data_IF_915909708476
#
_entry.id   IF_915909708476
#
_cell.length_a   1.000
_cell.length_b   1.000
_cell.length_c   1.000
_cell.angle_alpha   90.00
_cell.angle_beta   90.00
_cell.angle_gamma   90.00
#
_symmetry.space_group_name_H-M   'P 1'
#
loop_
_entity.id
_entity.type
_entity.pdbx_description
1 polymer ?
#
# COMPACT_ATOMS: atom_id res chain seq x y z
N UNK A 1 -52.58 -40.26 -3.96
CA UNK A 1 -52.28 -39.61 -2.89
C UNK A 1 -51.39 -39.80 -2.04
N UNK A 2 -50.06 -39.88 -2.09
CA UNK A 2 -49.59 -40.52 -1.05
C UNK A 2 -48.70 -39.39 -0.75
N UNK A 3 -48.27 -39.18 0.70
CA UNK A 3 -47.63 -38.25 1.25
C UNK A 3 -46.20 -38.20 1.24
N UNK A 4 -45.58 -37.29 1.73
CA UNK A 4 -43.90 -37.37 1.34
C UNK A 4 -43.36 -37.52 2.81
N UNK A 5 -42.54 -38.71 2.88
CA UNK A 5 -41.82 -39.02 3.58
C UNK A 5 -40.91 -38.08 4.31
N UNK A 6 -41.11 -38.29 5.88
CA UNK A 6 -40.45 -37.15 6.84
C UNK A 6 -38.88 -37.58 6.97
N UNK A 7 -37.60 -36.62 6.25
CA UNK A 7 -36.43 -37.10 6.49
C UNK A 7 -36.03 -36.85 7.99
N UNK A 8 -35.20 -37.95 8.39
CA UNK A 8 -34.99 -37.92 10.08
C UNK A 8 -33.87 -36.70 10.17
N UNK A 9 -33.83 -36.40 11.19
CA UNK A 9 -33.08 -35.35 11.94
C UNK A 9 -31.99 -36.04 12.80
N UNK A 10 -30.78 -35.84 12.29
CA UNK A 10 -29.83 -36.26 12.37
C UNK A 10 -29.80 -35.94 14.06
N UNK A 11 -29.82 -36.58 15.00
CA UNK A 11 -29.57 -36.45 16.63
C UNK A 11 -27.67 -35.84 16.57
N UNK A 12 -27.23 -34.51 16.93
CA UNK A 12 -26.05 -33.83 17.41
C UNK A 12 -25.62 -34.80 18.50
N UNK A 13 -24.59 -35.63 18.55
CA UNK A 13 -24.00 -36.17 19.07
C UNK A 13 -24.11 -35.37 20.81
N UNK A 14 -24.20 -35.96 21.59
CA UNK A 14 -24.46 -35.76 23.23
C UNK A 14 -23.27 -35.53 23.66
N UNK A 15 -22.49 -34.37 23.85
CA UNK A 15 -21.49 -33.81 24.69
C UNK A 15 -22.00 -34.64 26.16
N UNK A 16 -20.69 -35.14 26.26
CA UNK A 16 -21.01 -35.96 27.90
C UNK A 16 -20.17 -34.92 28.62
N UNK A 17 -20.94 -34.94 29.93
CA UNK A 17 -20.48 -33.50 30.57
C UNK A 17 -18.79 -34.73 31.45
N UNK A 18 -18.38 -33.91 32.23
CA UNK A 18 -16.26 -34.20 32.06
C UNK A 18 -16.69 -35.09 33.58
N UNK A 19 -17.95 -35.57 34.29
CA UNK A 19 -17.62 -36.18 35.49
C UNK A 19 -17.98 -37.80 34.44
N UNK A 20 -18.79 -37.72 33.44
CA UNK A 20 -19.17 -38.98 32.39
C UNK A 20 -17.87 -39.20 31.66
N UNK A 21 -17.25 -39.15 31.60
CA UNK A 21 -15.89 -39.05 31.14
C UNK A 21 -14.78 -40.12 31.47
N UNK A 22 -14.20 -41.43 31.19
CA UNK A 22 -13.83 -42.31 31.58
C UNK A 22 -12.17 -41.33 31.45
N UNK A 23 -10.85 -42.50 32.36
CA UNK A 23 -9.67 -41.15 32.21
C UNK A 23 -9.20 -41.19 31.00
N UNK A 24 -9.42 -42.25 30.05
CA UNK A 24 -8.41 -41.96 28.84
C UNK A 24 -9.45 -40.73 27.97
N UNK A 25 -10.50 -40.67 27.96
CA UNK A 25 -11.38 -39.88 26.86
C UNK A 25 -11.21 -38.23 27.86
N UNK A 26 -10.87 -38.37 29.08
CA UNK A 26 -10.51 -37.43 29.85
C UNK A 26 -9.23 -36.42 30.15
N UNK A 27 -8.54 -38.14 29.38
CA UNK A 27 -6.58 -37.60 28.62
C UNK A 27 -6.55 -36.87 27.12
N UNK A 28 -7.60 -37.89 26.48
CA UNK A 28 -7.59 -37.50 25.39
C UNK A 28 -8.49 -36.09 25.35
N UNK A 29 -9.01 -35.60 25.80
CA UNK A 29 -10.14 -33.86 26.11
C UNK A 29 -8.63 -33.34 26.23
N UNK A 30 -7.90 -33.40 27.41
CA UNK A 30 -7.14 -32.77 27.80
C UNK A 30 -5.75 -32.10 27.12
N UNK A 31 -5.61 -33.60 25.94
CA UNK A 31 -4.61 -33.51 25.39
C UNK A 31 -5.06 -32.57 23.75
N UNK A 32 -6.22 -32.83 23.48
CA UNK A 32 -7.36 -31.78 22.43
C UNK A 32 -6.99 -30.65 22.87
N UNK A 33 -7.32 -30.43 24.57
CA UNK A 33 -7.32 -29.04 24.96
C UNK A 33 -5.67 -28.10 25.31
N UNK A 34 -4.95 -29.06 25.06
CA UNK A 34 -3.44 -28.88 25.25
C UNK A 34 -3.30 -28.83 23.43
N UNK A 35 -3.66 -28.32 22.84
CA UNK A 35 -3.41 -27.64 21.46
C UNK A 35 -2.26 -26.40 22.30
N UNK A 36 -1.23 -26.91 21.71
CA UNK A 36 0.34 -26.26 21.59
C UNK A 36 -0.68 -24.78 20.66
N UNK A 37 -0.24 -23.76 21.81
CA UNK A 37 -0.78 -22.38 21.29
C UNK A 37 0.08 -22.09 20.14
N UNK A 38 -0.58 -21.90 18.73
CA UNK A 38 0.06 -21.89 17.79
C UNK A 38 1.08 -20.32 18.06
N UNK A 39 2.22 -20.62 17.53
CA UNK A 39 3.06 -19.70 17.28
C UNK A 39 3.36 -18.17 16.69
N UNK A 40 3.49 -17.43 17.20
CA UNK A 40 3.37 -15.98 15.60
C UNK A 40 3.49 -16.11 14.72
N UNK A 41 4.62 -17.21 14.33
CA UNK A 41 5.20 -17.00 13.53
C UNK A 41 4.10 -18.59 12.57
N UNK A 42 4.14 -18.98 12.81
CA UNK A 42 2.82 -20.48 12.38
C UNK A 42 1.17 -19.42 11.98
N UNK A 43 1.22 -18.51 12.81
CA UNK A 43 -0.21 -17.91 12.78
C UNK A 43 -0.13 -16.85 11.40
N UNK A 44 1.35 -16.03 11.20
CA UNK A 44 1.66 -15.79 9.88
C UNK A 44 1.74 -16.28 8.59
N UNK A 45 2.61 -17.65 8.72
CA UNK A 45 2.50 -18.37 7.64
C UNK A 45 1.09 -19.02 7.13
N UNK A 46 0.41 -18.79 8.20
CA UNK A 46 -1.00 -19.66 7.80
C UNK A 46 -1.67 -18.36 7.17
N UNK A 47 -1.56 -16.94 7.19
CA UNK A 47 -2.06 -15.67 7.32
C UNK A 47 -1.70 -15.70 5.72
N UNK A 48 -0.32 -15.85 5.52
CA UNK A 48 0.19 -15.82 4.04
C UNK A 48 -0.29 -17.09 3.00
N UNK A 49 -0.55 -17.92 3.54
CA UNK A 49 -1.50 -19.10 2.52
C UNK A 49 -2.71 -18.56 2.32
N UNK A 50 -3.25 -18.45 3.16
CA UNK A 50 -4.87 -17.33 3.15
C UNK A 50 -5.00 -16.31 2.10
N UNK A 51 -3.59 -15.56 2.21
CA UNK A 51 -4.09 -14.70 1.42
C UNK A 51 -3.38 -15.07 -0.17
N UNK A 52 -2.66 -15.79 -0.06
CA UNK A 52 -2.18 -16.47 -1.66
C UNK A 52 -3.49 -16.93 -2.23
N UNK A 53 -4.11 -17.68 -1.15
CA UNK A 53 -5.15 -18.74 -1.89
C UNK A 53 -6.39 -17.50 -2.31
N UNK A 54 -6.36 -16.30 -1.78
CA UNK A 54 -7.46 -15.39 -1.69
C UNK A 54 -7.20 -14.61 -3.05
N UNK A 55 -6.42 -14.44 -3.26
CA UNK A 55 -5.61 -13.81 -4.88
C UNK A 55 -4.97 -14.60 -5.67
N UNK A 56 -5.68 -16.06 -5.74
CA UNK A 56 -5.59 -17.12 -6.96
C UNK A 56 -4.15 -17.40 -7.14
N UNK A 57 -3.27 -17.53 -6.57
CA UNK A 57 -1.65 -17.97 -6.67
C UNK A 57 -1.81 -19.41 -5.70
N UNK A 58 -2.35 -20.15 -6.27
CA UNK A 58 -2.06 -21.52 -6.07
C UNK A 58 -1.55 -22.37 -6.76
N UNK A 59 -0.26 -22.93 -6.43
CA UNK A 59 0.09 -23.59 -7.04
C UNK A 59 -0.39 -24.67 -8.24
N UNK A 60 -0.32 -24.35 -9.72
CA UNK A 60 -1.13 -25.65 -10.27
C UNK A 60 -1.87 -25.05 -11.02
N UNK A 61 -2.66 -24.40 -10.75
CA UNK A 61 -4.45 -23.93 -10.75
C UNK A 61 -4.54 -22.55 -10.81
N UNK A 62 -3.86 -21.57 -12.34
CA UNK A 62 -4.85 -20.34 -12.17
C UNK A 62 -6.17 -20.30 -12.44
N UNK A 63 -6.86 -19.98 -10.77
CA UNK A 63 -8.18 -19.53 -10.70
C UNK A 63 -7.93 -18.26 -10.62
N UNK A 64 -8.55 -17.45 -11.89
CA UNK A 64 -8.76 -15.82 -12.00
C UNK A 64 -10.21 -16.20 -11.42
N UNK A 65 -9.96 -15.37 -9.69
CA UNK A 65 -11.22 -14.55 -9.01
C UNK A 65 -12.05 -13.91 -10.13
N UNK A 66 -13.32 -14.08 -10.15
CA UNK A 66 -14.45 -13.20 -11.25
C UNK A 66 -13.70 -11.36 -10.73
N UNK A 67 -13.65 -11.16 -9.95
CA UNK A 67 -12.89 -10.11 -9.88
C UNK A 67 -11.68 -9.75 -8.89
N UNK A 68 -10.29 -9.38 -9.43
CA UNK A 68 -9.05 -9.25 -8.90
C UNK A 68 -9.05 -8.68 -8.02
N UNK A 69 -8.05 -9.31 -7.00
CA UNK A 69 -8.01 -8.96 -5.62
C UNK A 69 -6.51 -7.68 -5.76
N UNK A 70 -6.96 -6.81 -5.40
CA UNK A 70 -6.18 -5.52 -5.55
C UNK A 70 -5.57 -5.23 -4.21
N UNK A 71 -4.29 -4.33 -3.92
CA UNK A 71 -3.64 -3.43 -2.97
C UNK A 71 -3.97 -1.80 -2.86
N UNK A 72 -4.77 -1.77 -2.13
CA UNK A 72 -4.85 -0.26 -2.64
C UNK A 72 -4.09 0.45 -1.46
N UNK A 73 -3.00 1.74 -1.82
CA UNK A 73 -2.38 2.48 -0.97
C UNK A 73 -2.76 3.58 -0.84
N UNK A 74 -3.67 4.03 0.48
CA UNK A 74 -4.27 5.07 0.21
C UNK A 74 -3.74 5.73 1.69
N UNK A 75 -4.30 7.18 1.78
CA UNK A 75 -4.50 7.54 3.47
C UNK A 75 -5.89 6.80 4.44
N UNK A 76 -5.37 6.73 5.41
CA UNK A 76 -6.49 6.46 6.36
C UNK A 76 -7.61 7.84 6.60
N UNK A 77 -8.54 7.42 6.20
CA UNK A 77 -9.89 8.85 6.24
C UNK A 77 -9.56 9.17 8.15
N UNK A 78 -10.32 10.30 8.22
CA UNK A 78 -10.99 10.94 9.44
C UNK A 78 -11.98 10.22 10.45
N UNK A 79 -11.12 9.40 11.61
CA UNK A 79 -12.10 8.44 12.23
C UNK A 79 -11.60 8.60 13.83
N UNK A 80 -12.77 8.58 14.98
CA UNK A 80 -12.27 8.73 16.14
C UNK A 80 -11.71 7.73 16.20
N UNK A 81 -11.41 6.26 16.26
CA UNK A 81 -11.14 5.07 16.57
C UNK A 81 -10.30 4.79 15.18
N UNK A 82 -10.05 5.00 14.20
CA UNK A 82 -9.34 4.54 13.26
C UNK A 82 -10.04 3.26 12.96
N UNK A 83 -9.35 2.49 11.93
CA UNK A 83 -9.56 0.66 11.27
C UNK A 83 -8.40 0.21 12.47
N UNK A 84 -8.80 -1.30 12.64
CA UNK A 84 -8.15 -2.09 13.13
C UNK A 84 -7.50 -2.86 11.76
N UNK A 85 -6.16 -2.93 12.63
CA UNK A 85 -5.14 -3.82 11.56
C UNK A 85 -5.26 -5.27 11.46
N UNK A 86 -5.82 -5.73 10.08
CA UNK A 86 -6.43 -7.04 9.98
C UNK A 86 -5.15 -8.29 10.29
N UNK A 87 -3.66 -7.49 10.29
CA UNK A 87 -2.75 -8.80 10.53
C UNK A 87 -2.74 -9.55 12.01
N UNK A 88 -2.45 -10.90 12.02
CA UNK A 88 -2.66 -11.72 12.62
C UNK A 88 -2.28 -11.25 14.37
N UNK A 89 -0.81 -10.77 14.08
CA UNK A 89 -0.04 -10.12 15.10
C UNK A 89 -0.36 -8.60 16.12
N UNK A 90 -0.77 -8.12 15.08
CA UNK A 90 -1.11 -6.72 15.03
C UNK A 90 -2.47 -6.49 15.49
N UNK A 91 -2.80 -5.79 16.92
CA UNK A 91 -3.83 -5.19 17.95
C UNK A 91 -4.00 -3.93 17.99
N UNK A 92 -3.27 -2.84 17.02
CA UNK A 92 -2.77 -1.67 17.34
C UNK A 92 -4.03 -1.29 15.86
N UNK A 93 -4.44 0.17 16.05
CA UNK A 93 -5.23 0.97 15.31
C UNK A 93 -4.87 1.60 14.19
N UNK A 94 -4.92 1.91 13.11
CA UNK A 94 -4.40 2.58 11.65
C UNK A 94 -5.13 3.72 11.90
N UNK A 95 -4.81 4.68 12.54
CA UNK A 95 -4.66 6.39 12.81
C UNK A 95 -5.18 7.08 11.71
N UNK A 96 -6.25 8.01 11.65
CA UNK A 96 -6.00 8.88 10.77
C UNK A 96 -5.28 9.53 9.92
N UNK A 97 -5.03 9.88 8.71
CA UNK A 97 -4.26 10.44 8.07
C UNK A 97 -1.98 9.54 7.92
N UNK A 98 -2.49 8.40 8.28
CA UNK A 98 -1.70 7.15 7.76
C UNK A 98 -1.70 6.61 6.84
N UNK A 99 -0.71 6.14 5.94
CA UNK A 99 -0.82 5.47 5.49
C UNK A 99 -0.83 4.05 5.78
N UNK A 100 -1.44 3.31 4.87
CA UNK A 100 -2.64 2.02 5.04
C UNK A 100 -2.72 1.19 3.27
N UNK A 101 -2.58 0.07 3.95
CA UNK A 101 -3.19 -1.14 2.33
C UNK A 101 -4.28 -1.30 2.48
N UNK A 102 -5.37 -1.11 1.56
CA UNK A 102 -6.66 -1.68 1.87
C UNK A 102 -6.71 -2.93 0.67
N UNK A 103 -7.02 -4.06 1.43
CA UNK A 103 -7.28 -5.12 0.23
C UNK A 103 -8.82 -5.20 -0.35
N UNK A 104 -8.85 -4.79 -1.48
CA UNK A 104 -10.66 -5.02 -1.62
C UNK A 104 -10.28 -6.81 -3.44
N UNK A 105 -11.45 -7.12 -2.90
CA UNK A 105 -12.07 -7.65 -1.78
C UNK A 105 -11.53 -8.40 -0.52
N UNK A 106 -12.02 -7.84 0.57
CA UNK A 106 -11.12 -8.14 1.79
C UNK A 106 -11.32 -10.28 1.49
N UNK A 107 -10.61 -10.82 2.73
CA UNK A 107 -10.72 -12.13 2.46
C UNK A 107 -11.45 -12.31 4.02
N UNK A 108 -11.56 -11.61 4.73
CA UNK A 108 -12.89 -11.95 5.68
C UNK A 108 -14.50 -11.78 4.89
N UNK A 109 -14.83 -10.58 4.18
CA UNK A 109 -15.94 -10.19 3.73
C UNK A 109 -16.17 -9.73 2.83
N UNK A 110 -16.18 -10.81 1.60
CA UNK A 110 -16.05 -10.56 -0.11
C UNK A 110 -16.13 -9.06 -0.53
N UNK A 111 -17.28 -8.25 0.25
CA UNK A 111 -17.43 -6.73 0.17
C UNK A 111 -16.72 -6.05 0.37
N UNK A 112 -16.41 -5.86 1.64
CA UNK A 112 -15.15 -4.87 2.73
C UNK A 112 -14.06 -5.13 2.51
N UNK A 113 -13.52 -3.98 2.80
CA UNK A 113 -12.30 -3.92 2.37
C UNK A 113 -11.38 -4.70 3.91
N UNK A 114 -10.52 -5.20 3.67
CA UNK A 114 -9.32 -5.55 4.84
C UNK A 114 -8.42 -4.39 4.78
N UNK A 115 -7.85 -3.64 6.08
CA UNK A 115 -7.24 -2.79 6.30
C UNK A 115 -5.29 -3.23 7.25
N UNK A 116 -4.59 -2.80 6.48
CA UNK A 116 -3.56 -3.25 7.29
C UNK A 116 -2.57 -1.76 7.40
N UNK A 117 -1.32 -1.83 8.44
CA UNK A 117 -0.55 -1.14 8.28
C UNK A 117 0.10 -1.30 7.07
N UNK A 118 1.02 -0.41 6.51
CA UNK A 118 1.62 -0.46 4.96
C UNK A 118 2.54 -1.97 5.55
N UNK A 119 3.43 -1.90 7.05
CA UNK A 119 4.57 -2.33 7.13
C UNK A 119 3.99 -3.79 7.79
N UNK A 120 2.69 -4.24 8.13
CA UNK A 120 2.39 -5.49 8.97
C UNK A 120 1.94 -6.10 7.38
N UNK A 121 1.58 -5.61 6.16
CA UNK A 121 1.04 -6.23 5.13
C UNK A 121 2.28 -6.71 4.37
N UNK A 122 3.19 -5.89 4.29
CA UNK A 122 4.49 -6.63 3.82
C UNK A 122 5.39 -7.74 4.80
N UNK A 123 4.66 -7.93 5.73
CA UNK A 123 4.76 -9.11 6.21
C UNK A 123 4.06 -10.90 5.77
N UNK A 124 3.53 -10.21 5.17
CA UNK A 124 2.04 -11.19 4.37
C UNK A 124 2.67 -11.47 2.90
N UNK A 125 3.39 -10.56 2.15
CA UNK A 125 3.13 -10.74 1.03
C UNK A 125 5.00 -10.71 0.48
N UNK A 126 5.00 -11.33 -0.85
CA UNK A 126 6.17 -11.53 -1.47
C UNK A 126 6.42 -10.43 -2.81
N UNK A 127 6.85 -9.03 -2.80
CA UNK A 127 7.02 -8.60 -3.60
C UNK A 127 7.96 -8.54 -4.61
N UNK A 128 8.66 -9.81 -4.39
CA UNK A 128 9.88 -9.91 -5.43
C UNK A 128 8.56 -11.07 -6.98
N UNK A 129 7.64 -11.14 -6.61
CA UNK A 129 6.87 -11.89 -6.85
C UNK A 129 5.77 -10.80 -8.08
N UNK A 130 5.81 -11.58 -9.23
CA UNK A 130 4.69 -10.02 -9.88
C UNK A 130 3.39 -10.19 -9.71
N UNK A 131 3.27 -11.09 -9.42
CA UNK A 131 1.49 -11.88 -8.10
C UNK A 131 1.46 -10.53 -7.68
N UNK A 132 1.77 -10.09 -6.61
CA UNK A 132 1.69 -9.18 -5.28
C UNK A 132 1.83 -7.63 -6.31
N UNK A 133 3.25 -7.71 -6.37
CA UNK A 133 3.43 -6.13 -7.06
C UNK A 133 2.65 -5.90 -8.22
N UNK A 134 1.99 -6.61 -8.87
CA UNK A 134 0.99 -5.78 -10.03
C UNK A 134 -0.22 -5.00 -8.92
N UNK A 135 -1.03 -6.06 -8.12
CA UNK A 135 -2.05 -5.80 -7.37
C UNK A 135 -2.12 -4.71 -6.51
N UNK A 136 -0.42 -4.06 -6.27
CA UNK A 136 -0.42 -2.56 -5.54
C UNK A 136 -0.85 -1.41 -6.69
N UNK A 137 -1.86 -0.46 -5.63
CA UNK A 137 -2.44 0.21 -6.87
C UNK A 137 -2.63 1.94 -5.78
N UNK A 138 -1.60 2.65 -6.04
CA UNK A 138 -1.79 3.70 -5.28
C UNK A 138 -3.29 4.51 -5.82
N UNK A 139 -3.74 4.92 -4.75
CA UNK A 139 -4.92 5.69 -4.24
C UNK A 139 -4.52 7.33 -4.90
N UNK A 140 -5.19 7.18 -6.39
CA UNK A 140 -4.76 8.64 -6.85
C UNK A 140 -6.34 9.42 -7.91
N UNK A 141 -5.95 10.94 -8.03
CA UNK A 141 -7.24 10.84 -9.34
C UNK A 141 -7.34 9.81 -10.17
N UNK A 142 -5.97 8.95 -10.83
CA UNK A 142 -6.22 8.31 -11.95
C UNK A 142 -6.90 6.85 -11.69
N UNK A 143 -6.99 6.57 -10.47
CA UNK A 143 -7.20 4.98 -9.60
C UNK A 143 -8.66 5.19 -9.47
N UNK A 144 -9.17 6.16 -8.66
CA UNK A 144 -10.43 6.50 -7.38
C UNK A 144 -11.56 5.31 -8.25
N UNK A 145 -11.76 5.62 -9.42
CA UNK A 145 -12.65 4.67 -9.40
C UNK A 145 -12.80 3.02 -9.84
N UNK A 146 -11.43 2.65 -9.77
CA UNK A 146 -10.81 0.97 -9.64
C UNK A 146 -10.91 1.05 -7.75
N UNK A 147 -11.06 1.60 -6.96
CA UNK A 147 -11.19 1.89 -5.50
C UNK A 147 -12.63 1.30 -5.26
N UNK A 148 -13.24 2.24 -5.94
CA UNK A 148 -14.71 2.48 -6.21
C UNK A 148 -15.49 3.29 -4.47
N UNK A 149 -14.76 3.92 -4.10
CA UNK A 149 -14.90 5.10 -3.29
C UNK A 149 -15.79 6.10 -3.46
N UNK A 150 -16.79 5.98 -2.66
CA UNK A 150 -18.53 7.28 -2.52
C UNK A 150 -18.06 8.50 -3.10
N UNK A 151 -18.58 9.09 -3.75
CA UNK A 151 -18.57 10.66 -4.48
C UNK A 151 -18.55 11.15 -3.01
N UNK A 152 -19.02 11.37 -2.35
CA UNK A 152 -18.19 12.23 -0.93
C UNK A 152 -16.76 12.38 -0.39
N UNK A 153 -16.28 10.79 -0.46
CA UNK A 153 -15.13 10.07 -0.13
C UNK A 153 -14.27 10.59 -1.38
N UNK A 154 -14.76 11.05 -2.55
CA UNK A 154 -13.69 11.41 -3.69
C UNK A 154 -13.61 12.79 -3.74
N UNK A 155 -14.85 13.52 -3.31
CA UNK A 155 -14.61 15.18 -2.71
C UNK A 155 -14.48 15.53 -1.96
N UNK A 156 -13.77 15.01 -0.45
CA UNK A 156 -12.90 14.87 0.66
C UNK A 156 -11.65 14.90 0.40
N UNK A 157 -11.38 14.12 -0.44
CA UNK A 157 -9.70 13.57 -0.87
C UNK A 157 -8.93 12.73 0.47
N UNK A 158 -9.83 12.25 0.95
CA UNK A 158 -9.34 11.94 2.50
C UNK A 158 -8.59 10.56 2.57
N UNK A 159 -8.78 9.49 1.19
CA UNK A 159 -7.98 8.41 0.96
C UNK A 159 -6.75 8.65 0.04
N UNK A 160 -7.22 10.10 -0.72
CA UNK A 160 -6.18 9.60 -1.85
C UNK A 160 -4.66 9.79 -1.11
N UNK A 161 -3.90 9.90 -1.88
CA UNK A 161 -2.15 9.90 -1.44
C UNK A 161 -2.10 11.57 -2.07
N UNK A 162 -0.93 12.06 -0.76
CA UNK A 162 -0.50 13.31 -1.19
C UNK A 162 0.47 13.00 -2.51
N UNK A 163 1.29 14.16 -3.12
CA UNK A 163 1.74 13.99 -4.17
C UNK A 163 3.07 13.12 -3.87
N UNK A 164 4.02 13.52 -2.71
CA UNK A 164 5.40 12.75 -2.73
C UNK A 164 5.13 11.18 -2.76
N UNK A 165 3.89 11.14 -1.67
CA UNK A 165 3.56 9.41 -1.20
C UNK A 165 3.07 8.86 -3.22
N UNK A 166 2.62 9.34 -3.72
CA UNK A 166 1.72 8.96 -5.07
C UNK A 166 3.08 8.59 -5.98
N UNK A 167 4.45 9.68 -5.57
CA UNK A 167 5.20 10.02 -6.34
C UNK A 167 6.61 8.53 -6.16
N UNK A 168 6.44 8.11 -4.87
CA UNK A 168 7.44 7.23 -4.16
C UNK A 168 6.55 6.24 -4.39
N UNK A 169 5.34 5.64 -4.15
CA UNK A 169 4.78 4.16 -4.46
C UNK A 169 5.26 4.24 -5.93
N UNK A 170 4.73 4.92 -6.78
CA UNK A 170 5.11 4.79 -8.23
C UNK A 170 6.44 4.33 -8.75
N UNK A 171 7.54 5.31 -7.90
CA UNK A 171 8.83 4.85 -8.15
C UNK A 171 9.58 3.44 -7.93
N UNK A 172 8.86 3.14 -6.79
CA UNK A 172 9.31 2.16 -6.08
C UNK A 172 8.71 0.94 -6.66
N UNK A 173 7.87 1.14 -6.54
CA UNK A 173 6.88 0.04 -7.64
C UNK A 173 7.56 -0.30 -9.07
N UNK A 174 8.24 0.38 -9.70
CA UNK A 174 9.14 0.69 -11.03
C UNK A 174 10.54 0.40 -10.88
N UNK A 175 10.85 0.43 -9.44
CA UNK A 175 12.65 0.16 -9.02
C UNK A 175 12.50 -1.34 -8.91
N UNK A 176 11.50 -2.19 -8.37
CA UNK A 176 10.79 -3.72 -7.52
C UNK A 176 10.75 -4.10 -9.20
N UNK A 177 9.84 -3.61 -10.36
CA UNK A 177 9.66 -4.20 -11.10
C UNK A 177 10.59 -4.42 -12.26
N UNK A 178 11.96 -3.58 -12.14
CA UNK A 178 13.10 -3.67 -12.81
C UNK A 178 14.12 -4.96 -12.41
N UNK A 179 14.03 -4.70 -11.16
CA UNK A 179 14.69 -5.69 -10.73
C UNK A 179 14.35 -7.05 -10.99
N UNK A 180 12.94 -7.20 -10.89
CA UNK A 180 12.66 -8.90 -11.01
C UNK A 180 12.76 -9.02 -13.02
N UNK A 181 12.74 -8.02 -13.45
CA UNK A 181 13.05 -7.90 -15.01
C UNK A 181 14.57 -8.47 -15.61
N UNK A 182 15.58 -7.86 -14.57
CA UNK A 182 16.69 -8.67 -14.60
C UNK A 182 17.11 -9.74 -14.14
N UNK A 183 15.99 -10.28 -13.31
CA UNK A 183 16.45 -11.41 -12.38
C UNK A 183 15.92 -12.48 -13.73
N UNK A 184 14.91 -11.88 -14.02
CA UNK A 184 14.12 -13.40 -14.96
C UNK A 184 14.49 -12.92 -16.94
N UNK A 185 15.76 -11.59 -16.94
CA UNK A 185 16.63 -11.59 -18.52
C UNK A 185 15.75 -10.78 -19.17
N UNK A 186 14.62 -10.17 -18.69
CA UNK A 186 13.45 -9.45 -19.44
C UNK A 186 14.31 -7.91 -19.80
N UNK A 187 14.17 -7.40 -21.23
CA UNK A 187 14.55 -6.09 -21.54
C UNK A 187 13.37 -5.31 -20.91
N UNK A 188 13.99 -4.39 -20.27
CA UNK A 188 13.65 -3.61 -19.57
C UNK A 188 13.55 -2.08 -20.75
N UNK A 189 12.29 -1.95 -21.07
CA UNK A 189 11.64 -1.15 -22.12
C UNK A 189 10.92 0.13 -21.29
N UNK A 190 11.39 1.50 -21.55
CA UNK A 190 11.43 2.79 -21.17
C UNK A 190 10.77 3.47 -22.53
N UNK A 191 9.56 4.51 -22.16
CA UNK A 191 9.67 5.36 -23.02
C UNK A 191 10.04 6.73 -22.67
N UNK A 192 11.26 7.10 -23.21
CA UNK A 192 12.11 8.48 -22.72
C UNK A 192 11.59 9.40 -22.05
N UNK A 193 10.34 9.94 -23.30
CA UNK A 193 9.67 11.00 -22.98
C UNK A 193 8.99 11.31 -21.44
N UNK A 194 8.08 9.82 -21.11
CA UNK A 194 7.50 9.43 -19.92
C UNK A 194 8.49 9.33 -18.83
N UNK A 195 9.29 8.43 -18.93
CA UNK A 195 10.61 8.56 -18.59
C UNK A 195 11.30 9.63 -17.42
N UNK A 196 11.50 10.58 -18.47
CA UNK A 196 11.93 12.06 -18.38
C UNK A 196 10.80 12.81 -17.81
N UNK A 197 9.70 12.62 -17.72
CA UNK A 197 8.03 13.40 -17.37
C UNK A 197 8.39 13.15 -15.56
N UNK A 198 8.61 11.40 -15.45
CA UNK A 198 8.41 11.36 -14.30
C UNK A 198 9.84 11.69 -13.23
N UNK A 199 10.76 11.68 -14.19
CA UNK A 199 12.08 11.56 -13.19
C UNK A 199 12.52 13.23 -12.97
N UNK A 200 12.46 13.82 -14.34
CA UNK A 200 13.10 14.96 -14.22
C UNK A 200 12.95 15.98 -14.16
N UNK A 201 10.88 15.39 -14.24
CA UNK A 201 9.97 16.95 -13.89
C UNK A 201 11.02 17.97 -12.71
N UNK A 202 10.70 19.38 -13.10
CA UNK A 202 11.50 20.34 -11.69
C UNK A 202 12.87 20.43 -11.80
N UNK A 203 13.71 19.96 -12.62
CA UNK A 203 15.33 19.81 -13.02
C UNK A 203 15.41 21.01 -13.61
N UNK A 204 16.44 21.30 -13.54
CA UNK A 204 17.10 22.83 -14.25
C UNK A 204 16.86 22.49 -15.96
N UNK A 205 17.40 21.38 -16.20
CA UNK A 205 17.51 20.60 -17.12
C UNK A 205 16.62 19.92 -18.22
N UNK A 206 15.35 19.58 -17.43
CA UNK A 206 14.32 19.15 -17.95
C UNK A 206 13.36 20.08 -19.22
N UNK A 207 13.14 19.66 -20.26
CA UNK A 207 12.79 20.19 -21.10
C UNK A 207 11.39 19.76 -20.92
N UNK A 208 10.85 20.83 -20.66
CA UNK A 208 8.90 20.75 -21.10
C UNK A 208 8.29 20.75 -21.83
N UNK A 209 8.21 19.48 -22.61
CA UNK A 209 7.44 19.05 -23.72
C UNK A 209 6.36 18.49 -23.40
N UNK A 210 5.42 18.95 -24.15
CA UNK A 210 3.74 17.43 -23.99
C UNK A 210 4.50 16.36 -24.66
N UNK A 211 3.71 15.46 -23.99
CA UNK A 211 3.78 13.72 -24.23
C UNK A 211 2.47 13.60 -24.99
N UNK A 212 2.83 12.86 -26.16
CA UNK A 212 1.34 12.37 -27.34
C UNK A 212 0.75 11.44 -26.55
N UNK A 213 -0.81 11.74 -26.55
CA UNK A 213 -1.78 11.03 -26.04
C UNK A 213 -2.17 11.30 -24.54
N UNK A 214 -1.30 11.99 -23.90
CA UNK A 214 -1.63 12.24 -22.53
C UNK A 214 -1.96 13.79 -22.24
N UNK A 215 -3.44 13.49 -21.64
CA UNK A 215 -3.96 14.90 -21.34
C UNK A 215 -3.01 16.29 -20.84
N UNK A 216 -3.55 17.53 -21.13
CA UNK A 216 -2.68 18.51 -20.78
C UNK A 216 -2.69 18.49 -19.46
N UNK A 217 -3.71 18.55 -18.69
CA UNK A 217 -3.86 18.76 -17.17
C UNK A 217 -3.02 17.74 -16.20
N UNK A 218 -3.28 16.37 -16.83
CA UNK A 218 -2.37 15.13 -16.07
C UNK A 218 -0.82 15.69 -17.06
N UNK A 219 -0.53 16.25 -17.68
CA UNK A 219 0.54 16.39 -18.09
C UNK A 219 0.90 17.44 -17.08
N UNK A 220 0.78 18.67 -17.19
CA UNK A 220 0.75 20.39 -16.34
C UNK A 220 1.09 19.55 -14.51
N UNK A 221 -0.32 19.03 -14.10
CA UNK A 221 0.15 18.34 -12.92
C UNK A 221 1.65 17.40 -12.44
N UNK A 222 1.92 16.62 -13.48
CA UNK A 222 3.03 16.08 -13.33
C UNK A 222 4.23 16.51 -13.85
N UNK A 223 4.26 17.50 -14.74
CA UNK A 223 5.28 18.50 -14.58
C UNK A 223 5.65 19.75 -13.66
N UNK A 224 4.64 20.02 -12.56
CA UNK A 224 4.99 21.17 -12.33
C UNK A 224 4.37 20.99 -10.80
N UNK A 225 3.19 20.02 -10.47
CA UNK A 225 2.97 19.81 -9.12
C UNK A 225 3.24 18.73 -8.32
N UNK A 226 3.70 17.86 -9.00
CA UNK A 226 3.91 16.16 -8.43
C UNK A 226 5.44 16.24 -9.29
N UNK A 227 6.03 17.29 -9.70
CA UNK A 227 7.39 17.21 -10.24
C UNK A 227 8.49 16.85 -9.16
N UNK A 228 9.30 15.48 -9.25
CA UNK A 228 10.00 14.83 -8.13
C UNK A 228 11.26 15.62 -7.82
N UNK A 229 11.82 16.65 -9.12
CA UNK A 229 12.58 17.95 -8.42
C UNK A 229 12.46 19.17 -8.08
N UNK A 230 13.26 19.39 -7.18
CA UNK A 230 13.15 21.20 -7.04
C UNK A 230 14.51 21.61 -7.81
N UNK A 231 14.35 22.98 -8.53
CA UNK A 231 15.55 23.74 -8.68
C UNK A 231 15.24 25.31 -8.02
N UNK A 232 16.07 25.76 -8.26
CA UNK A 232 16.59 27.36 -8.18
C UNK A 232 16.65 28.20 -9.62
N UNK A 233 16.61 27.29 -10.51
CA UNK A 233 16.73 27.97 -12.10
C UNK A 233 17.45 27.06 -12.74
N UNK A 234 17.67 27.62 -14.18
CA UNK A 234 18.34 27.02 -15.15
C UNK A 234 19.48 26.93 -15.01
N UNK A 235 20.33 27.07 -14.15
CA UNK A 235 21.91 27.09 -13.72
C UNK A 235 21.90 26.50 -12.85
N UNK A 236 20.60 25.77 -11.63
CA UNK A 236 20.81 24.81 -10.54
C UNK A 236 21.67 23.63 -10.80
N UNK A 237 22.46 23.57 -10.00
CA UNK A 237 23.69 22.38 -9.87
C UNK A 237 23.40 21.44 -8.52
N UNK A 238 23.13 22.00 -7.82
CA UNK A 238 22.37 21.77 -6.51
C UNK A 238 21.04 21.20 -6.35
N UNK A 239 20.53 20.93 -6.65
CA UNK A 239 19.16 20.33 -7.20
C UNK A 239 18.61 19.36 -6.28
N UNK A 240 17.32 19.48 -5.77
CA UNK A 240 16.84 18.51 -4.48
C UNK A 240 15.96 17.24 -4.91
N UNK A 241 16.30 16.20 -4.92
CA UNK A 241 15.32 14.81 -5.75
C UNK A 241 14.54 14.13 -4.62
N UNK A 242 13.40 13.85 -4.78
CA UNK A 242 12.59 13.18 -4.23
C UNK A 242 12.87 11.55 -3.91
N UNK A 243 13.40 11.17 -5.16
CA UNK A 243 13.50 9.74 -5.08
C UNK A 243 15.44 9.54 -4.40
N UNK A 244 16.30 10.46 -4.61
CA UNK A 244 17.37 10.50 -4.30
C UNK A 244 17.31 10.35 -2.66
N UNK A 245 16.73 10.88 -1.99
CA UNK A 245 16.27 11.38 -0.72
C UNK A 245 15.55 10.17 0.03
N UNK A 246 14.73 9.83 -0.60
CA UNK A 246 13.82 8.47 0.26
C UNK A 246 13.82 7.25 -0.38
N UNK A 247 14.49 6.78 -1.66
CA UNK A 247 14.60 5.67 -2.05
C UNK A 247 15.78 5.07 -1.58
N UNK A 248 16.08 3.89 -1.24
CA UNK A 248 17.19 2.70 -1.50
C UNK A 248 17.90 3.84 -2.75
N UNK A 249 19.20 3.77 -2.86
CA UNK A 249 19.97 4.38 -3.34
C UNK A 249 20.51 2.46 -4.54
N UNK A 250 20.61 1.59 -4.19
CA UNK A 250 20.90 0.07 -4.54
C UNK A 250 19.80 -0.17 -5.10
N UNK A 251 18.56 0.02 -5.39
CA UNK A 251 17.67 -0.70 -6.12
C UNK A 251 18.06 -1.04 -7.84
N UNK A 252 19.84 -1.75 -8.01
CA UNK A 252 20.43 -2.20 -8.80
C UNK A 252 20.89 -3.65 -8.24
N UNK A 253 20.54 -3.94 -7.31
CA UNK A 253 21.11 -5.36 -6.57
C UNK A 253 19.65 -6.08 -6.65
N UNK A 254 19.83 -7.37 -6.63
CA UNK A 254 19.05 -8.18 -6.16
C UNK A 254 18.85 -8.92 -5.06
N UNK A 255 20.08 -8.65 -4.42
CA UNK A 255 19.12 -8.19 -2.90
C UNK A 255 18.22 -7.83 -2.76
N UNK A 256 18.22 -6.58 -2.83
CA UNK A 256 17.27 -5.74 -2.11
C UNK A 256 15.96 -6.51 -2.09
N UNK A 257 15.16 -7.41 -2.75
CA UNK A 257 13.96 -8.33 -2.76
C UNK A 257 14.00 -8.68 -1.17
N UNK A 258 15.62 -8.72 -0.39
CA UNK A 258 15.28 -8.98 1.18
C UNK A 258 15.54 -7.85 1.52
N UNK A 259 14.66 -6.65 1.46
CA UNK A 259 14.20 -6.34 2.17
C UNK A 259 12.74 -5.80 2.52
N UNK A 260 12.07 -6.47 2.62
CA UNK A 260 10.83 -7.02 3.53
C UNK A 260 10.11 -5.82 3.46
N UNK A 261 10.16 -4.66 3.83
CA UNK A 261 9.61 -3.22 4.99
C UNK A 261 9.97 -2.25 3.97
N UNK A 262 10.66 -2.22 2.74
CA UNK A 262 11.48 -1.14 1.77
C UNK A 262 10.00 -0.23 1.84
N UNK A 263 8.99 -0.58 1.47
CA UNK A 263 8.00 0.63 1.21
C UNK A 263 6.88 1.16 2.73
N UNK A 264 7.10 0.42 3.37
CA UNK A 264 7.07 1.18 4.59
C UNK A 264 8.08 2.12 5.16
N UNK A 265 8.96 1.71 5.02
CA UNK A 265 10.19 2.62 5.48
C UNK A 265 10.24 4.15 4.52
N UNK A 266 9.95 3.67 3.27
CA UNK A 266 9.99 4.89 2.10
C UNK A 266 8.85 5.86 2.58
N UNK A 267 7.80 5.42 3.14
CA UNK A 267 6.55 6.14 3.88
C UNK A 267 6.55 6.61 4.96
N UNK A 268 7.40 5.81 5.90
CA UNK A 268 7.73 6.79 7.23
C UNK A 268 8.20 8.23 7.47
N UNK A 269 9.66 7.58 6.80
CA UNK A 269 10.38 8.78 6.21
C UNK A 269 9.64 9.88 5.67
N UNK A 270 8.90 9.75 4.67
CA UNK A 270 8.31 10.84 3.93
C UNK A 270 7.66 11.16 5.13
N UNK A 271 6.44 10.92 5.72
CA UNK A 271 5.35 11.14 6.62
C UNK A 271 6.06 12.07 7.72
N UNK A 272 7.34 11.54 7.97
CA UNK A 272 8.56 12.43 9.29
C UNK A 272 8.80 13.99 8.79
N UNK A 273 9.09 13.75 7.30
CA UNK A 273 9.66 14.59 6.60
C UNK A 273 8.96 15.74 6.08
N UNK A 274 7.51 15.42 5.86
CA UNK A 274 6.57 16.19 5.58
C UNK A 274 5.73 17.01 6.42
N UNK A 275 5.62 15.85 7.93
CA UNK A 275 5.80 16.93 9.44
C UNK A 275 6.38 18.00 9.30
N UNK A 276 7.25 17.91 9.27
CA UNK A 276 8.50 18.62 10.12
C UNK A 276 8.69 19.91 8.74
N UNK A 277 8.65 19.49 7.52
CA UNK A 277 8.25 20.85 6.53
C UNK A 277 6.92 21.85 6.60
N UNK A 278 5.49 21.24 6.80
CA UNK A 278 4.89 21.82 6.78
C UNK A 278 4.38 22.11 8.33
N UNK A 279 4.40 21.75 9.78
CA UNK A 279 4.68 22.24 10.92
C UNK A 279 5.10 23.98 11.05
N UNK A 280 4.65 24.72 11.78
CA UNK A 280 4.91 25.68 12.49
C UNK A 280 5.67 25.43 13.52
N UNK A 281 6.90 26.88 13.29
CA UNK A 281 7.59 26.53 13.99
C UNK A 281 7.50 25.78 16.00
N UNK A 282 6.18 27.56 16.55
CA UNK A 282 5.82 26.80 17.38
C UNK A 282 5.34 25.62 17.94
N UNK A 283 5.54 25.03 17.01
CA UNK A 283 4.61 23.12 17.05
C UNK A 283 5.66 22.16 17.23
N UNK A 284 6.61 22.73 17.04
CA UNK A 284 8.09 21.61 16.99
C UNK A 284 8.60 22.16 18.36
N UNK A 285 9.20 20.50 18.55
CA UNK A 285 10.37 20.87 19.48
C UNK A 285 12.10 21.38 18.88
N UNK A 286 12.31 21.61 19.91
CA UNK A 286 13.66 22.42 19.44
C UNK A 286 14.60 20.83 18.54
N UNK A 287 14.67 19.96 19.09
CA UNK A 287 14.83 18.84 18.35
C UNK A 287 14.19 18.60 17.09
N UNK A 288 13.09 18.92 16.98
CA UNK A 288 12.22 18.95 15.43
C UNK A 288 12.17 19.78 14.67
N UNK A 289 12.84 21.36 15.01
CA UNK A 289 13.61 22.49 14.48
C UNK A 289 14.81 22.20 14.36
N UNK A 290 15.67 21.70 14.77
CA UNK A 290 17.21 20.98 14.07
C UNK A 290 16.76 20.31 13.17
N UNK A 291 16.14 18.97 13.01
CA UNK A 291 15.62 18.52 12.10
C UNK A 291 15.50 18.99 11.04
N UNK A 292 14.48 19.57 10.68
CA UNK A 292 14.01 20.46 9.65
C UNK A 292 14.67 21.50 8.88
N UNK A 293 15.61 22.31 9.84
CA UNK A 293 16.91 23.11 9.31
C UNK A 293 17.93 22.19 8.75
N UNK A 294 17.82 20.62 9.00
CA UNK A 294 18.73 20.09 8.13
C UNK A 294 17.89 19.22 6.59
N UNK A 295 16.48 19.68 6.43
CA UNK A 295 15.97 19.58 5.39
C UNK A 295 16.77 20.56 4.01
N UNK A 296 16.69 21.88 4.73
CA UNK A 296 17.12 23.39 3.75
C UNK A 296 16.27 23.42 3.33
N UNK A 297 16.37 24.47 2.55
CA UNK A 297 14.86 25.42 2.08
C UNK A 297 14.52 24.74 1.05
N UNK A 298 15.05 24.13 0.35
CA UNK A 298 14.87 23.87 -1.00
C UNK A 298 14.14 22.48 -0.81
N UNK A 299 14.59 21.32 0.08
CA UNK A 299 13.82 20.33 0.27
C UNK A 299 12.28 20.87 0.79
N UNK A 300 12.02 21.73 1.92
CA UNK A 300 11.28 22.23 2.67
C UNK A 300 9.81 22.63 1.50
N UNK A 301 10.13 23.64 0.55
CA UNK A 301 9.41 24.13 -0.74
C UNK A 301 9.51 22.93 -1.33
N UNK A 302 9.72 21.92 -2.03
CA UNK A 302 9.50 20.31 -2.31
C UNK A 302 8.74 19.69 -1.94
N UNK A 303 8.35 19.54 0.05
CA UNK A 303 7.91 18.89 0.24
C UNK A 303 6.83 19.59 0.30
N UNK A 304 6.49 20.56 0.67
CA UNK A 304 5.29 21.05 0.68
C UNK A 304 4.66 21.33 0.03
N UNK A 305 4.79 21.44 -1.74
CA UNK A 305 4.48 21.53 -2.35
C UNK A 305 4.06 19.93 -2.82
N UNK A 306 4.45 19.19 -2.60
CA UNK A 306 4.45 17.50 -2.78
C UNK A 306 3.43 16.95 -1.93
N UNK A 307 3.63 17.51 -0.77
CA UNK A 307 2.08 17.36 0.44
C UNK A 307 0.56 17.22 -0.57
N UNK A 308 0.95 18.53 -0.92
CA UNK A 308 -0.86 18.89 -1.68
C UNK A 308 -1.16 17.17 -2.26
N UNK A 309 -2.52 16.91 -2.33
CA UNK A 309 -3.24 15.82 -2.54
C UNK A 309 -3.81 16.18 -3.75
N UNK A 310 -3.33 15.79 -5.38
CA UNK A 310 -4.33 15.86 -6.60
C UNK A 310 -5.56 15.48 -6.78
N UNK A 311 -6.72 16.24 -6.73
CA UNK A 311 -8.08 15.98 -6.83
C UNK A 311 -8.20 15.99 -7.89
N UNK A 312 -8.47 15.03 -8.59
CA UNK A 312 -9.56 14.28 -10.04
C UNK A 312 -10.76 15.68 -10.54
N UNK A 313 -10.16 15.97 -11.56
CA UNK A 313 -10.94 16.68 -12.26
C UNK A 313 -12.07 16.05 -11.71
N UNK A 314 -13.40 16.90 -11.72
CA UNK A 314 -14.31 16.37 -11.46
C UNK A 314 -15.42 16.18 -12.47
N UNK A 315 -15.06 16.52 -13.74
CA UNK A 315 -15.73 15.59 -15.01
C UNK A 315 -15.62 14.11 -15.64
N UNK A 316 -14.04 14.03 -15.17
CA UNK A 316 -13.08 12.83 -14.86
C UNK A 316 -13.58 11.82 -13.58
N UNK A 317 -14.06 11.78 -12.50
CA UNK A 317 -14.54 11.83 -11.38
C UNK A 317 -15.76 10.96 -11.54
N UNK A 318 -16.85 11.29 -12.39
CA UNK A 318 -18.42 11.26 -12.06
C UNK A 318 -18.54 10.97 -13.59
N UNK A 319 -17.78 9.97 -14.36
CA UNK A 319 -17.59 9.10 -16.00
C UNK A 319 -17.99 7.66 -15.69
N UNK A 320 -19.37 7.44 -15.34
CA UNK A 320 -19.58 5.79 -15.22
C UNK A 320 -20.25 5.70 -15.78
#
# INVERSE_FOLDING_TARGET
MEGPNSKGKGKRPRVLPDDELDDEQKEERKRSRQRIPLTNEDRIDWAKSDLRDHIGVVAGKERHPRNPVLFFIELAPYSNRGAACQHVTCKDHIEAGSYRIAVKPGMNLYKNPDFYHVRCFEELVDFSQAAYLDRIIPVTRNYVSVRGLSGISILDGNNFLDGGAERLVLEWKWSMRKLMDRRDEVPITTEPDLDNLHRKAGSASYEFKPINGMPDHEFFTLSIMLAPIESDGVDDQDEWNLFERYLPRDFNNIEDFKKPHSLSDILSVWKSDKFLACANEDRLTDKAKEEKDKLGEKAIRAIRRLSAVPMPDIQSAFRS
#
